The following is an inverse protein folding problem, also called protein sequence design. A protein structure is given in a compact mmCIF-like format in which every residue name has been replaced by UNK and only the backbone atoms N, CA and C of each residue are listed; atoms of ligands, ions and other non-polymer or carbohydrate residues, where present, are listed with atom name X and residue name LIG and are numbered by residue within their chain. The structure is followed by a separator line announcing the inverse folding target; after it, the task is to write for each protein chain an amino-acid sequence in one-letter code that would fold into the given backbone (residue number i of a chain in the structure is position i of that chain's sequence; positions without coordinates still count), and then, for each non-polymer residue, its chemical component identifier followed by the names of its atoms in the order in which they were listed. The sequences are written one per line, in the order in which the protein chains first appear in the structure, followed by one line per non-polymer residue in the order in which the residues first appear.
data_IF_040516876224
#
_entry.id   IF_040516876224
#
_cell.length_a   1.000
_cell.length_b   1.000
_cell.length_c   1.000
_cell.angle_alpha   90.00
_cell.angle_beta   90.00
_cell.angle_gamma   90.00
#
_symmetry.space_group_name_H-M   'P 1'
#
loop_
_entity.id
_entity.type
_entity.pdbx_description
1 polymer ?
#
# COMPACT_ATOMS: atom_id res chain seq x y z
N UNK A 1 41.42 5.26 -13.58
CA UNK A 1 39.94 5.40 -13.26
C UNK A 1 39.33 6.02 -14.21
N UNK A 2 38.96 5.29 -15.10
CA UNK A 2 37.72 5.81 -15.76
C UNK A 2 36.40 6.93 -15.65
N UNK A 3 36.22 7.84 -16.02
CA UNK A 3 35.74 9.13 -15.41
C UNK A 3 34.52 8.65 -16.34
N UNK A 4 33.24 9.00 -15.97
CA UNK A 4 31.78 9.02 -16.85
C UNK A 4 32.07 10.61 -18.05
N UNK A 5 32.39 11.32 -17.59
CA UNK A 5 33.03 12.39 -18.59
C UNK A 5 34.01 12.30 -19.43
N UNK A 6 34.71 11.09 -19.34
CA UNK A 6 35.86 11.05 -20.44
C UNK A 6 34.78 10.11 -21.18
N UNK A 7 33.60 9.10 -21.15
CA UNK A 7 33.16 8.73 -21.65
C UNK A 7 32.09 9.33 -22.19
N UNK A 8 31.37 10.38 -21.83
CA UNK A 8 30.57 11.64 -22.94
C UNK A 8 32.01 12.27 -23.69
N UNK A 9 32.91 12.35 -23.71
CA UNK A 9 33.49 12.89 -24.43
C UNK A 9 34.03 11.94 -25.53
N UNK A 10 34.28 10.88 -25.50
CA UNK A 10 34.17 9.65 -26.59
C UNK A 10 33.22 9.08 -27.04
N UNK A 11 32.10 9.34 -26.74
CA UNK A 11 30.70 9.15 -27.43
C UNK A 11 30.44 10.25 -27.85
N UNK A 12 30.69 11.01 -28.09
CA UNK A 12 30.70 12.56 -28.88
C UNK A 12 31.44 12.74 -30.10
N UNK A 13 32.33 12.03 -29.69
CA UNK A 13 33.54 11.88 -30.84
C UNK A 13 33.63 10.60 -31.56
N UNK A 14 33.14 9.70 -31.38
CA UNK A 14 32.35 8.56 -32.23
C UNK A 14 31.41 8.68 -32.95
N UNK A 15 30.16 9.53 -32.31
CA UNK A 15 29.10 9.80 -33.29
C UNK A 15 29.05 10.77 -34.28
N UNK A 16 29.94 11.74 -34.14
CA UNK A 16 30.59 13.01 -35.22
C UNK A 16 31.74 12.68 -35.85
N UNK A 17 32.62 11.90 -35.78
CA UNK A 17 33.29 11.19 -36.41
C UNK A 17 34.99 12.72 -36.84
N UNK A 18 34.51 13.52 -35.62
CA UNK A 18 35.35 14.68 -36.15
C UNK A 18 35.42 15.18 -34.77
N UNK A 19 36.87 15.51 -33.76
CA UNK A 19 37.03 15.90 -32.59
C UNK A 19 36.12 17.68 -32.67
N UNK A 20 36.48 18.23 -34.01
CA UNK A 20 35.97 20.04 -33.89
C UNK A 20 34.59 19.92 -33.57
N UNK A 21 33.35 19.30 -34.53
CA UNK A 21 32.24 18.99 -34.35
C UNK A 21 32.01 18.73 -33.24
N UNK A 22 32.18 17.22 -32.55
CA UNK A 22 32.43 16.95 -30.93
C UNK A 22 32.67 17.87 -30.00
N UNK A 23 33.96 19.16 -29.98
CA UNK A 23 34.20 20.00 -28.88
C UNK A 23 32.95 20.56 -29.15
N UNK A 24 32.55 21.34 -30.14
CA UNK A 24 30.98 22.32 -29.88
C UNK A 24 29.84 22.01 -29.51
N UNK A 25 29.23 20.22 -30.15
CA UNK A 25 28.32 19.97 -29.36
C UNK A 25 28.76 19.58 -27.87
N UNK A 26 29.72 19.43 -27.14
CA UNK A 26 30.02 19.65 -26.02
C UNK A 26 30.47 20.84 -24.88
N UNK A 27 29.83 22.10 -26.01
CA UNK A 27 30.54 23.57 -25.67
C UNK A 27 31.84 23.60 -25.04
N UNK A 28 32.86 22.89 -25.67
CA UNK A 28 34.10 23.11 -25.35
C UNK A 28 34.88 23.22 -26.26
N UNK A 29 36.45 23.18 -26.17
CA UNK A 29 37.62 23.45 -27.26
C UNK A 29 38.36 22.21 -27.59
N UNK A 30 38.61 21.76 -29.20
CA UNK A 30 39.17 20.48 -28.79
C UNK A 30 40.42 20.29 -28.13
N UNK A 31 41.49 20.60 -27.99
CA UNK A 31 42.32 20.59 -26.88
C UNK A 31 42.11 19.86 -25.91
N UNK A 32 41.06 20.40 -25.15
CA UNK A 32 40.51 19.54 -23.76
C UNK A 32 40.19 18.27 -24.37
N UNK A 33 38.68 18.63 -24.75
CA UNK A 33 38.36 17.27 -25.76
C UNK A 33 39.46 16.01 -25.88
N UNK A 34 40.13 16.44 -26.29
CA UNK A 34 41.66 15.49 -27.49
C UNK A 34 42.40 14.95 -26.13
N UNK A 35 42.18 15.47 -24.49
CA UNK A 35 42.76 15.22 -23.54
C UNK A 35 42.48 14.53 -22.68
N UNK A 36 40.97 14.47 -23.16
CA UNK A 36 40.22 13.55 -22.21
C UNK A 36 39.95 12.16 -23.06
N UNK A 37 40.45 11.98 -24.34
CA UNK A 37 40.03 11.17 -25.40
C UNK A 37 41.86 10.04 -24.68
N UNK A 38 42.83 10.59 -24.82
CA UNK A 38 44.20 10.37 -24.20
C UNK A 38 43.85 9.79 -23.15
N UNK A 39 43.52 10.33 -22.27
CA UNK A 39 43.43 9.92 -20.91
C UNK A 39 42.38 8.55 -20.62
N UNK A 40 41.32 8.36 -21.44
CA UNK A 40 40.61 7.61 -21.42
C UNK A 40 41.54 6.62 -21.87
N UNK A 41 41.64 6.34 -23.17
CA UNK A 41 42.74 5.57 -23.77
C UNK A 41 44.12 4.65 -22.76
N UNK A 42 44.15 5.78 -22.54
CA UNK A 42 45.50 5.31 -21.54
C UNK A 42 45.04 4.69 -19.97
N UNK A 43 43.83 4.85 -19.68
CA UNK A 43 42.86 3.80 -18.78
C UNK A 43 42.57 2.82 -19.37
N UNK A 44 42.17 2.89 -20.57
CA UNK A 44 41.73 1.64 -20.85
C UNK A 44 42.45 0.15 -21.68
N UNK A 45 44.07 1.30 -21.44
CA UNK A 45 44.94 0.21 -22.26
C UNK A 45 45.60 -0.05 -23.47
N UNK A 46 44.48 0.74 -24.20
CA UNK A 46 44.27 0.30 -25.80
C UNK A 46 42.87 1.37 -26.49
N UNK A 47 43.64 2.05 -27.75
CA UNK A 47 43.66 2.85 -28.90
C UNK A 47 42.11 2.03 -29.11
N UNK A 48 41.16 3.67 -28.77
CA UNK A 48 39.66 3.85 -29.36
C UNK A 48 39.08 4.19 -30.51
N UNK A 49 40.22 5.03 -30.97
CA UNK A 49 40.20 5.85 -32.32
C UNK A 49 41.23 5.75 -33.19
N UNK A 50 40.92 5.56 -34.06
CA UNK A 50 41.80 5.66 -35.24
C UNK A 50 42.04 7.12 -35.77
N UNK A 51 43.15 7.74 -35.78
CA UNK A 51 43.09 9.19 -35.56
C UNK A 51 44.16 9.25 -37.61
N UNK A 52 43.57 9.98 -38.58
CA UNK A 52 44.75 10.01 -39.27
C UNK A 52 44.73 12.23 -39.35
N UNK A 53 45.37 12.82 -40.50
CA UNK A 53 45.20 14.32 -40.49
C UNK A 53 43.66 14.52 -41.18
N UNK A 54 43.01 13.42 -41.75
CA UNK A 54 41.74 13.75 -42.93
C UNK A 54 40.73 12.98 -41.99
N UNK A 55 40.35 12.02 -41.53
CA UNK A 55 39.48 11.12 -40.90
C UNK A 55 39.79 10.27 -39.43
N UNK A 56 38.63 10.63 -38.45
CA UNK A 56 38.60 9.67 -37.29
C UNK A 56 37.28 8.37 -37.58
N UNK A 57 38.14 7.24 -37.26
CA UNK A 57 37.32 6.47 -37.43
C UNK A 57 37.25 5.17 -35.99
N UNK A 58 36.12 4.86 -35.33
CA UNK A 58 36.62 3.71 -33.72
C UNK A 58 37.00 2.35 -34.79
N UNK A 59 37.93 2.10 -33.38
CA UNK A 59 38.66 0.27 -33.76
C UNK A 59 37.98 -0.37 -33.10
N UNK A 60 38.27 -1.95 -33.67
CA UNK A 60 37.48 -2.46 -33.10
C UNK A 60 37.30 -2.46 -31.64
N UNK A 61 38.21 -2.54 -30.71
CA UNK A 61 37.93 -1.72 -29.44
C UNK A 61 36.89 -0.56 -28.85
N UNK A 62 37.34 0.28 -29.33
CA UNK A 62 36.41 1.18 -29.84
C UNK A 62 35.06 1.47 -29.97
N UNK A 63 34.72 0.19 -31.04
CA UNK A 63 33.20 -0.18 -31.13
C UNK A 63 32.67 -0.92 -29.63
N UNK A 64 33.34 -2.17 -29.57
CA UNK A 64 32.74 -2.50 -28.36
C UNK A 64 32.48 -1.33 -27.40
N UNK A 65 33.28 -0.48 -26.85
CA UNK A 65 33.55 0.32 -25.55
C UNK A 65 32.57 1.81 -26.27
N UNK A 66 32.33 1.82 -27.50
CA UNK A 66 31.30 2.50 -27.22
C UNK A 66 29.55 2.14 -26.85
N UNK A 67 29.52 0.86 -27.18
CA UNK A 67 28.80 0.46 -26.90
C UNK A 67 27.96 -0.06 -25.58
N UNK A 68 29.23 -0.17 -24.79
CA UNK A 68 29.52 -0.91 -23.42
C UNK A 68 29.44 0.73 -22.66
N UNK A 69 30.15 2.04 -22.71
CA UNK A 69 30.06 3.13 -22.44
C UNK A 69 28.44 3.97 -22.44
N UNK A 70 27.78 4.00 -23.85
CA UNK A 70 26.66 4.21 -23.62
C UNK A 70 25.40 4.00 -22.46
N UNK A 71 25.73 2.56 -22.30
CA UNK A 71 25.01 1.75 -21.04
C UNK A 71 25.57 1.78 -19.64
N UNK A 72 26.45 2.11 -19.57
CA UNK A 72 27.07 3.15 -18.26
C UNK A 72 26.59 4.46 -18.30
N UNK A 73 26.43 5.15 -19.09
CA UNK A 73 25.98 6.80 -19.06
C UNK A 73 24.47 6.73 -18.74
N UNK A 74 23.89 5.58 -19.00
CA UNK A 74 22.15 5.37 -18.99
C UNK A 74 22.10 5.30 -17.96
N UNK A 75 23.06 4.07 -16.72
CA UNK A 75 22.40 3.85 -15.98
C UNK A 75 22.90 4.63 -14.42
N UNK A 76 24.00 5.80 -15.14
CA UNK A 76 24.21 6.79 -14.21
C UNK A 76 23.02 8.18 -14.21
N UNK A 77 22.87 8.05 -15.24
CA UNK A 77 21.43 8.85 -15.45
C UNK A 77 20.39 8.66 -14.76
N UNK A 78 19.93 7.17 -15.09
CA UNK A 78 18.78 6.45 -14.15
C UNK A 78 19.01 6.49 -12.92
N UNK A 79 20.38 6.46 -11.62
CA UNK A 79 20.89 6.43 -10.70
C UNK A 79 19.86 7.87 -10.52
N UNK A 80 20.58 8.86 -10.63
CA UNK A 80 20.21 10.08 -10.39
C UNK A 80 18.22 10.62 -10.40
N UNK A 81 18.12 9.77 -11.54
CA UNK A 81 16.32 10.17 -11.35
C UNK A 81 15.74 9.18 -10.45
N UNK A 82 16.08 8.29 -10.13
CA UNK A 82 16.25 7.60 -8.66
C UNK A 82 16.22 8.33 -7.74
N UNK A 83 17.57 8.32 -7.30
CA UNK A 83 17.60 8.85 -6.05
C UNK A 83 16.63 9.91 -5.96
N UNK A 84 16.46 11.06 -6.80
CA UNK A 84 15.75 12.32 -6.73
C UNK A 84 14.01 11.35 -6.93
N UNK A 85 13.42 10.42 -7.26
CA UNK A 85 11.97 10.27 -7.46
C UNK A 85 12.29 9.11 -5.54
N UNK A 86 12.98 9.20 -4.91
CA UNK A 86 13.01 8.72 -3.92
C UNK A 86 13.10 9.80 -2.82
N UNK A 87 13.49 10.71 -2.89
CA UNK A 87 13.46 11.83 -2.18
C UNK A 87 12.22 12.48 -2.12
N UNK A 88 11.35 12.68 -3.22
CA UNK A 88 10.32 13.19 -3.53
C UNK A 88 9.02 12.31 -2.97
N UNK A 89 9.49 11.22 -2.80
CA UNK A 89 8.20 10.44 -2.48
C UNK A 89 7.77 9.49 -3.86
N UNK A 90 8.32 9.33 -4.72
CA UNK A 90 7.74 9.34 -5.89
C UNK A 90 7.57 7.92 -6.21
N UNK A 91 8.96 7.58 -5.14
CA UNK A 91 9.29 5.96 -5.29
C UNK A 91 10.04 5.61 -4.55
N UNK A 92 10.13 4.53 -3.61
CA UNK A 92 10.03 3.71 -2.57
C UNK A 92 9.39 2.59 -2.25
N UNK A 93 9.03 2.48 -0.55
CA UNK A 93 8.46 0.76 -0.38
C UNK A 93 7.70 1.51 0.88
N UNK A 94 6.34 1.11 1.17
CA UNK A 94 5.23 1.13 1.82
C UNK A 94 4.82 -0.14 2.65
N UNK A 95 4.49 0.08 3.41
CA UNK A 95 4.14 -1.39 4.49
C UNK A 95 2.98 -0.66 5.17
N UNK A 96 1.74 -1.63 4.52
CA UNK A 96 0.54 -1.51 5.06
C UNK A 96 -0.12 -2.50 5.86
N UNK A 97 -0.30 -1.96 7.08
CA UNK A 97 -1.42 -3.18 7.74
C UNK A 97 -2.36 -2.94 7.80
N UNK A 98 -3.64 -4.05 7.80
CA UNK A 98 -4.48 -4.39 7.65
C UNK A 98 -5.62 -5.58 8.42
N UNK A 99 -6.77 -5.17 8.58
CA UNK A 99 -7.49 -6.15 9.28
C UNK A 99 -8.50 -7.30 8.11
N UNK A 100 -8.49 -8.36 8.50
CA UNK A 100 -8.69 -9.54 7.16
C UNK A 100 -10.28 -8.95 6.98
N UNK A 101 -10.68 -8.21 7.81
CA UNK A 101 -12.43 -7.84 6.55
C UNK A 101 -12.06 -6.14 5.81
N UNK A 102 -11.27 -5.55 6.22
CA UNK A 102 -10.77 -4.49 4.83
C UNK A 102 -9.88 -4.95 4.02
N UNK A 103 -9.41 -6.43 4.02
CA UNK A 103 -8.72 -7.20 2.76
C UNK A 103 -9.63 -7.04 1.64
N UNK A 104 -11.18 -7.78 2.44
CA UNK A 104 -12.26 -8.30 1.38
C UNK A 104 -12.86 -7.11 1.04
N UNK A 105 -12.72 -5.94 0.87
CA UNK A 105 -13.75 -4.44 0.91
C UNK A 105 -12.85 -3.12 0.00
N UNK A 106 -12.21 -2.65 0.89
CA UNK A 106 -11.17 -1.40 0.93
C UNK A 106 -9.65 -1.84 0.10
N UNK A 107 -8.94 -2.63 0.54
CA UNK A 107 -7.64 -3.12 0.27
C UNK A 107 -7.39 -2.84 -1.58
N UNK A 108 -8.07 -4.33 -2.03
CA UNK A 108 -7.91 -4.07 -3.44
C UNK A 108 -8.30 -2.83 -4.37
N UNK A 109 -9.50 -1.97 -3.34
CA UNK A 109 -9.43 -0.70 -4.29
C UNK A 109 -8.31 0.37 -4.07
N UNK A 110 -8.07 0.26 -2.78
CA UNK A 110 -6.52 1.13 -2.35
C UNK A 110 -5.97 0.85 -3.32
N UNK A 111 -5.34 -0.49 -3.61
CA UNK A 111 -3.97 -0.76 -4.09
C UNK A 111 -4.28 -0.44 -5.68
N UNK A 112 -5.39 -0.38 -6.31
CA UNK A 112 -5.78 -0.08 -7.73
C UNK A 112 -4.94 1.82 -7.62
N UNK A 113 -5.74 1.84 -6.82
CA UNK A 113 -5.55 3.68 -6.86
C UNK A 113 -4.22 4.46 -6.55
N UNK A 114 -3.38 3.48 -5.58
CA UNK A 114 -2.07 3.46 -5.51
C UNK A 114 -1.36 3.18 -6.52
N UNK A 115 -1.78 2.07 -7.16
CA UNK A 115 -0.35 1.77 -8.11
C UNK A 115 -0.88 2.53 -9.57
N UNK A 116 -1.95 2.96 -9.91
CA UNK A 116 -2.03 4.23 -10.99
C UNK A 116 -1.45 5.53 -10.63
N UNK A 117 -1.21 6.08 -9.23
CA UNK A 117 -1.07 7.56 -9.25
C UNK A 117 0.69 7.11 -8.19
N UNK A 118 1.50 6.05 -8.00
CA UNK A 118 2.72 5.97 -7.70
C UNK A 118 2.91 4.43 -7.63
N UNK A 119 3.19 4.10 -9.55
CA UNK A 119 3.73 3.13 -10.29
C UNK A 119 4.98 2.23 -9.56
N UNK A 120 5.49 3.28 -9.05
CA UNK A 120 7.21 3.24 -8.50
C UNK A 120 7.58 2.84 -6.86
N UNK A 121 6.26 2.96 -6.48
CA UNK A 121 6.02 2.82 -5.29
C UNK A 121 5.58 1.03 -4.92
N UNK A 122 6.67 0.56 -3.96
CA UNK A 122 6.44 -0.62 -3.68
C UNK A 122 5.56 -1.09 -2.32
N UNK A 123 4.10 -1.27 -2.66
CA UNK A 123 3.33 -1.79 -1.65
C UNK A 123 3.04 -2.77 -1.02
N UNK A 124 3.27 -3.23 -0.29
CA UNK A 124 3.25 -4.49 1.08
C UNK A 124 2.36 -4.45 2.02
N UNK A 125 1.71 -5.58 1.68
CA UNK A 125 0.31 -5.43 2.26
C UNK A 125 0.64 -6.70 3.65
N UNK A 126 0.44 -6.50 4.43
CA UNK A 126 0.46 -7.61 6.05
C UNK A 126 -0.76 -7.23 7.06
N UNK A 127 -1.68 -8.81 6.77
CA UNK A 127 -3.03 -8.99 7.55
C UNK A 127 -2.84 -9.16 8.57
N UNK A 128 -3.02 -8.21 9.84
CA UNK A 128 -2.77 -8.48 11.23
C UNK A 128 -4.31 -7.88 12.26
N UNK A 129 -4.06 -8.61 12.95
CA UNK A 129 -5.48 -7.72 14.14
C UNK A 129 -4.83 -6.59 14.41
N UNK A 130 -5.82 -5.35 14.84
CA UNK A 130 -5.74 -4.61 15.50
C UNK A 130 -4.80 -3.50 16.63
N UNK A 131 -4.26 -4.73 17.54
CA UNK A 131 -3.52 -4.77 18.39
C UNK A 131 -2.10 -5.19 17.80
N UNK A 132 -2.23 -6.03 17.07
CA UNK A 132 -0.32 -6.04 16.13
C UNK A 132 -0.24 -5.07 15.65
N UNK A 133 -1.02 -4.28 14.56
CA UNK A 133 -0.85 -3.03 14.14
C UNK A 133 -0.61 -2.13 14.76
N UNK A 134 -0.79 -2.00 16.37
CA UNK A 134 -0.46 -1.12 16.69
C UNK A 134 0.98 -0.94 16.88
N UNK A 135 1.56 -2.23 17.41
CA UNK A 135 2.66 -2.82 17.95
C UNK A 135 3.83 -2.22 16.28
N UNK A 136 3.13 -2.65 15.92
CA UNK A 136 4.09 -2.61 14.54
C UNK A 136 3.92 -1.67 13.76
N UNK A 137 3.27 -0.83 13.95
CA UNK A 137 3.81 0.91 14.31
C UNK A 137 4.77 1.44 14.70
N UNK A 138 4.30 1.56 16.20
CA UNK A 138 5.32 1.69 17.27
C UNK A 138 6.83 1.65 16.79
N UNK A 139 6.88 -0.14 16.66
CA UNK A 139 7.97 -0.50 15.75
C UNK A 139 8.74 -0.16 14.08
N UNK A 140 7.61 1.01 13.68
CA UNK A 140 8.33 1.00 12.11
C UNK A 140 8.42 -0.06 11.57
N UNK A 141 7.74 -1.25 11.65
CA UNK A 141 7.32 -2.28 11.10
C UNK A 141 6.55 -2.51 9.49
N UNK A 142 5.64 -1.16 10.06
CA UNK A 142 4.70 -1.14 8.91
C UNK A 142 4.12 0.46 9.18
N UNK A 143 3.80 0.83 7.91
CA UNK A 143 4.37 2.59 7.82
C UNK A 143 2.94 3.16 8.22
N UNK A 144 2.18 2.63 7.71
CA UNK A 144 0.56 2.69 7.50
C UNK A 144 0.11 1.73 8.04
N UNK A 145 -1.64 2.03 8.72
CA UNK A 145 -2.55 0.89 9.14
C UNK A 145 -3.62 0.74 9.48
N UNK A 146 -4.78 0.19 8.20
CA UNK A 146 -6.14 0.28 8.97
C UNK A 146 -6.58 -0.43 9.76
N UNK A 147 -6.86 -0.07 10.55
CA UNK A 147 -7.20 -0.48 12.06
C UNK A 147 -8.54 -0.05 12.90
N UNK A 148 -8.97 -0.92 13.79
CA UNK A 148 -10.03 -0.71 14.71
C UNK A 148 -9.54 0.26 15.58
N UNK A 149 -10.13 1.21 16.37
CA UNK A 149 -10.15 2.00 17.27
C UNK A 149 -9.44 1.13 18.67
N UNK A 150 -8.01 1.51 18.71
CA UNK A 150 -7.62 0.80 20.44
C UNK A 150 -6.93 2.02 21.24
N UNK A 151 -6.90 1.40 22.52
CA UNK A 151 -6.62 2.52 23.29
C UNK A 151 -4.99 2.59 23.07
N UNK A 152 -4.02 3.70 21.93
CA UNK A 152 -3.11 3.79 22.29
C UNK A 152 -2.08 4.19 23.33
N UNK A 153 -0.83 4.31 24.04
CA UNK A 153 0.61 4.65 24.84
C UNK A 153 1.26 5.35 23.63
N UNK A 154 1.25 5.62 22.46
CA UNK A 154 1.59 6.25 21.62
C UNK A 154 1.18 6.81 20.46
N UNK A 155 2.24 8.55 20.38
CA UNK A 155 1.30 8.98 19.38
C UNK A 155 1.33 8.54 17.82
N UNK A 156 0.32 8.56 17.72
CA UNK A 156 -0.21 7.97 16.00
C UNK A 156 -0.89 9.50 15.62
N UNK A 157 -0.81 9.43 14.02
CA UNK A 157 -1.85 10.27 13.86
C UNK A 157 -2.86 9.25 13.47
N UNK A 158 -4.42 9.76 12.75
CA UNK A 158 -5.50 9.28 12.58
C UNK A 158 -6.70 9.86 11.86
N UNK A 159 -6.47 9.11 10.91
CA UNK A 159 -8.24 9.37 9.77
C UNK A 159 -9.03 8.53 9.84
N UNK A 160 -10.31 8.86 10.15
CA UNK A 160 -11.48 8.04 10.03
C UNK A 160 -11.75 7.95 8.47
N UNK A 161 -11.87 6.32 7.83
CA UNK A 161 -11.82 5.97 6.79
C UNK A 161 -13.22 5.66 6.09
N UNK A 162 -13.84 5.22 7.44
CA UNK A 162 -14.89 3.88 6.62
C UNK A 162 -15.95 4.15 8.59
N UNK A 163 -16.67 4.17 7.92
CA UNK A 163 -17.79 4.32 9.16
C UNK A 163 -18.97 3.69 8.70
N UNK A 164 -19.45 2.44 9.44
CA UNK A 164 -20.59 1.64 8.15
C UNK A 164 -21.16 0.84 9.54
N UNK A 165 -22.51 1.04 9.21
CA UNK A 165 -23.45 0.34 10.08
C UNK A 165 -23.55 -1.36 10.66
N UNK A 166 -23.75 -1.50 11.86
CA UNK A 166 -23.56 -3.06 11.99
C UNK A 166 -24.97 -3.64 11.96
N UNK A 167 -24.47 -4.70 11.14
CA UNK A 167 -26.19 -5.86 10.97
C UNK A 167 -26.05 -7.04 11.57
N UNK A 168 -27.25 -7.69 11.86
CA UNK A 168 -27.52 -8.86 12.52
C UNK A 168 -27.29 -9.64 11.34
N UNK A 169 -26.28 -10.53 10.95
CA UNK A 169 -26.47 -12.05 10.14
C UNK A 169 -26.98 -13.16 10.81
N UNK A 170 -28.01 -14.23 10.18
CA UNK A 170 -28.60 -15.21 9.85
C UNK A 170 -28.38 -15.96 9.21
N UNK A 171 -29.07 -17.23 9.64
CA UNK A 171 -29.10 -17.85 8.30
C UNK A 171 -30.56 -17.80 7.31
N UNK A 172 -30.05 -17.86 6.07
CA UNK A 172 -31.78 -17.56 5.54
C UNK A 172 -32.99 -18.19 6.11
N UNK A 173 -32.98 -19.46 6.06
CA UNK A 173 -34.11 -20.31 6.88
C UNK A 173 -33.96 -19.66 8.14
N UNK A 174 -33.28 -18.99 9.13
CA UNK A 174 -33.89 -18.53 10.65
C UNK A 174 -35.22 -17.57 10.25
N UNK A 175 -36.19 -17.96 11.35
CA UNK A 175 -37.29 -17.32 11.40
C UNK A 175 -37.23 -15.65 11.18
N UNK A 176 -36.14 -15.12 11.76
CA UNK A 176 -36.32 -13.58 12.01
C UNK A 176 -35.57 -13.12 10.61
N UNK A 177 -35.20 -13.72 9.54
CA UNK A 177 -34.97 -13.90 8.30
C UNK A 177 -35.94 -13.18 7.83
N UNK A 178 -37.36 -13.02 7.72
CA UNK A 178 -38.50 -12.70 7.34
C UNK A 178 -38.73 -10.76 7.84
N UNK A 179 -38.02 -10.41 9.15
CA UNK A 179 -38.81 -9.52 9.74
C UNK A 179 -37.35 -8.35 8.93
N UNK A 180 -38.02 -6.92 8.41
CA UNK A 180 -37.03 -6.09 7.73
C UNK A 180 -36.17 -5.61 8.48
N UNK A 181 -36.69 -5.35 9.56
CA UNK A 181 -35.84 -5.07 10.75
C UNK A 181 -35.48 -6.10 12.28
N UNK A 182 -34.35 -5.77 13.17
CA UNK A 182 -34.11 -6.47 14.05
C UNK A 182 -34.20 -5.71 15.60
N UNK A 183 -34.97 -6.19 16.51
CA UNK A 183 -34.93 -5.54 17.63
C UNK A 183 -34.15 -6.26 18.60
N UNK A 184 -33.55 -5.70 19.37
CA UNK A 184 -32.43 -6.78 20.21
C UNK A 184 -32.68 -7.54 20.91
N UNK A 185 -34.41 -7.17 21.70
CA UNK A 185 -35.02 -8.85 22.31
C UNK A 185 -35.31 -9.85 21.78
N UNK A 186 -35.48 -9.28 20.18
CA UNK A 186 -35.24 -10.56 19.42
C UNK A 186 -34.50 -11.89 19.23
N UNK A 187 -33.50 -11.12 19.85
CA UNK A 187 -32.06 -12.07 19.88
C UNK A 187 -31.81 -12.58 21.52
N UNK A 188 -32.94 -12.27 22.42
CA UNK A 188 -32.72 -12.74 23.75
C UNK A 188 -32.93 -14.67 23.51
N UNK A 189 -32.21 -15.14 24.40
CA UNK A 189 -31.83 -16.92 24.65
C UNK A 189 -31.57 -17.00 23.10
N UNK A 190 -31.26 -16.68 21.81
CA UNK A 190 -30.65 -17.09 20.84
C UNK A 190 -29.61 -17.68 20.59
N UNK A 191 -29.45 -18.74 20.58
CA UNK A 191 -27.67 -18.64 20.02
C UNK A 191 -27.08 -17.86 18.99
N UNK A 192 -25.97 -17.25 19.79
CA UNK A 192 -25.17 -16.29 19.41
C UNK A 192 -23.26 -16.51 19.48
N UNK A 193 -23.12 -16.16 18.17
CA UNK A 193 -21.68 -16.09 18.13
C UNK A 193 -21.16 -14.98 18.39
N UNK A 194 -19.99 -14.45 19.37
CA UNK A 194 -19.42 -13.44 19.89
C UNK A 194 -18.32 -13.45 19.45
N UNK A 195 -17.72 -12.26 19.00
CA UNK A 195 -16.23 -12.16 19.29
C UNK A 195 -15.19 -12.15 20.22
N UNK A 196 -13.96 -12.83 19.47
CA UNK A 196 -12.97 -13.19 20.84
C UNK A 196 -12.88 -11.71 21.87
N UNK A 197 -12.72 -11.56 23.37
CA UNK A 197 -12.93 -10.64 23.90
C UNK A 197 -11.07 -9.99 23.83
N UNK A 198 -10.16 -10.79 23.76
CA UNK A 198 -8.83 -10.64 23.21
C UNK A 198 -8.43 -10.26 21.71
N UNK A 199 -8.76 -10.74 20.57
CA UNK A 199 -7.88 -10.49 19.09
C UNK A 199 -9.39 -9.34 18.94
N UNK A 200 -10.86 -10.01 18.96
CA UNK A 200 -11.84 -9.24 18.67
C UNK A 200 -12.34 -7.83 19.59
N UNK A 201 -11.79 -7.67 20.28
CA UNK A 201 -12.03 -6.51 21.26
C UNK A 201 -12.51 -5.26 20.67
N UNK A 202 -12.52 -4.78 20.25
CA UNK A 202 -13.44 -3.17 19.53
C UNK A 202 -15.00 -4.27 19.18
N UNK A 203 -14.65 -5.22 18.64
CA UNK A 203 -16.17 -5.82 18.29
C UNK A 203 -16.87 -6.00 19.32
N UNK A 204 -16.24 -7.14 20.68
CA UNK A 204 -16.93 -7.23 21.64
C UNK A 204 -17.61 -6.76 22.52
N UNK A 205 -16.58 -5.37 22.95
CA UNK A 205 -17.23 -4.74 23.51
C UNK A 205 -18.07 -3.66 22.91
N UNK A 206 -18.17 -3.83 22.01
CA UNK A 206 -19.46 -3.17 21.63
C UNK A 206 -20.78 -3.08 21.14
N UNK A 207 -20.56 -4.65 21.01
CA UNK A 207 -21.66 -5.60 21.28
C UNK A 207 -21.89 -6.12 22.62
N UNK A 208 -20.83 -6.40 23.23
CA UNK A 208 -22.08 -6.42 24.75
C UNK A 208 -22.19 -5.61 25.16
N UNK A 209 -21.71 -3.94 24.71
CA UNK A 209 -21.66 -3.05 25.57
C UNK A 209 -23.74 -2.78 25.16
N UNK A 210 -23.75 -2.83 23.64
CA UNK A 210 -25.36 -3.04 23.36
C UNK A 210 -26.47 -4.22 23.59
N UNK A 211 -26.01 -4.69 24.15
CA UNK A 211 -26.75 -5.90 24.93
C UNK A 211 -27.00 -5.56 26.47
N UNK A 212 -25.91 -5.44 27.09
CA UNK A 212 -26.06 -4.73 28.35
C UNK A 212 -26.99 -3.31 28.78
N UNK A 213 -26.92 -2.58 27.83
CA UNK A 213 -27.46 -1.72 27.37
C UNK A 213 -28.83 -1.49 27.29
N UNK A 214 -28.94 -2.76 27.13
CA UNK A 214 -30.37 -3.02 26.08
C UNK A 214 -31.28 -4.64 27.39
N UNK A 215 -30.52 -4.83 28.12
CA UNK A 215 -31.05 -5.66 29.39
C UNK A 215 -31.41 -6.75 28.60
N UNK A 216 -30.81 -7.63 27.09
CA UNK A 216 -30.88 -8.69 26.19
C UNK A 216 -29.66 -9.60 26.71
N UNK A 217 -29.68 -10.64 26.98
CA UNK A 217 -28.45 -11.58 27.52
C UNK A 217 -29.47 -12.80 26.07
N UNK A 218 -28.38 -12.94 25.13
CA UNK A 218 -28.17 -13.72 24.32
C UNK A 218 -27.43 -15.17 24.76
N UNK A 219 -27.85 -16.25 24.04
CA UNK A 219 -26.84 -17.58 24.26
C UNK A 219 -25.55 -17.35 23.69
N UNK A 220 -24.49 -17.49 24.51
CA UNK A 220 -23.26 -17.16 23.65
C UNK A 220 -22.82 -18.71 23.11
N UNK A 221 -23.02 -19.04 22.10
CA UNK A 221 -22.43 -20.83 21.74
C UNK A 221 -20.61 -20.91 21.26
N UNK A 222 -20.58 -19.42 21.25
CA UNK A 222 -19.20 -19.26 20.85
C UNK A 222 -18.14 -18.11 20.73
N UNK A 223 -16.89 -17.85 20.75
CA UNK A 223 -16.20 -16.76 20.69
C UNK A 223 -14.88 -16.81 19.36
N UNK A 224 -14.70 -15.79 18.21
CA UNK A 224 -14.05 -15.90 17.22
C UNK A 224 -13.58 -14.76 17.32
N UNK A 225 -12.25 -14.77 16.92
CA UNK A 225 -11.49 -13.68 16.34
C UNK A 225 -12.18 -12.60 14.93
N UNK A 226 -12.47 -13.41 13.85
CA UNK A 226 -12.43 -12.79 12.73
C UNK A 226 -13.54 -13.21 12.42
N UNK A 227 -14.67 -12.01 11.15
CA UNK A 227 -15.63 -12.29 10.62
C UNK A 227 -15.90 -13.49 9.78
N UNK A 228 -15.33 -13.39 8.99
CA UNK A 228 -14.95 -14.66 8.38
C UNK A 228 -15.97 -16.20 8.63
N UNK A 229 -14.60 -16.72 10.11
CA UNK A 229 -15.69 -17.48 10.43
C UNK A 229 -16.41 -17.59 11.00
N UNK A 230 -16.88 -16.56 11.99
CA UNK A 230 -18.30 -16.07 12.41
C UNK A 230 -19.33 -16.39 11.54
N UNK A 231 -18.97 -15.75 9.92
CA UNK A 231 -20.15 -15.78 8.97
C UNK A 231 -20.37 -17.46 8.76
N UNK A 232 -19.21 -18.35 8.60
CA UNK A 232 -19.08 -19.39 8.24
C UNK A 232 -19.72 -20.36 9.54
N UNK A 233 -19.97 -20.00 10.66
CA UNK A 233 -20.51 -20.54 11.98
C UNK A 233 -22.19 -20.71 11.72
N UNK A 234 -22.51 -19.02 11.59
CA UNK A 234 -23.83 -18.57 10.72
C UNK A 234 -24.42 -19.16 9.72
N UNK A 235 -23.58 -19.35 8.59
CA UNK A 235 -23.89 -20.36 7.45
C UNK A 235 -24.17 -21.93 7.86
N UNK A 236 -23.57 -22.27 8.70
CA UNK A 236 -24.05 -23.41 9.40
C UNK A 236 -24.77 -23.64 10.29
N UNK A 237 -25.33 -22.65 10.55
CA UNK A 237 -26.47 -22.56 11.81
C UNK A 237 -26.20 -22.52 12.68
N UNK A 238 -25.23 -22.36 13.25
CA UNK A 238 -24.80 -22.71 14.60
C UNK A 238 -25.21 -21.43 15.58
N UNK A 239 -24.99 -20.35 14.79
CA UNK A 239 -26.29 -19.09 15.86
C UNK A 239 -26.18 -17.83 15.22
N UNK A 240 -26.51 -16.93 15.93
CA UNK A 240 -26.31 -15.67 15.07
C UNK A 240 -25.46 -14.85 15.37
N UNK A 241 -24.79 -13.53 14.39
CA UNK A 241 -24.00 -12.49 14.88
C UNK A 241 -24.46 -11.56 14.55
N UNK A 242 -23.96 -10.31 15.13
CA UNK A 242 -23.83 -8.81 14.78
C UNK A 242 -22.53 -8.79 14.33
N UNK A 243 -22.24 -8.39 12.73
CA UNK A 243 -21.03 -7.90 11.91
C UNK A 243 -21.52 -6.55 11.41
N UNK A 244 -19.70 -5.87 11.04
CA UNK A 244 -20.23 -4.83 10.07
C UNK A 244 -20.62 -5.29 8.59
N UNK A 245 -21.25 -3.85 8.31
CA UNK A 245 -21.64 -4.06 6.77
C UNK A 245 -20.29 -4.52 5.80
N UNK A 246 -19.93 -4.54 5.80
CA UNK A 246 -18.37 -4.50 4.99
C UNK A 246 -18.34 -6.33 5.12
N UNK A 247 -19.15 -6.97 5.49
CA UNK A 247 -19.34 -8.25 5.65
C UNK A 247 -19.84 -8.97 4.34
N UNK A 248 -20.83 -7.82 3.99
CA UNK A 248 -21.01 -8.90 2.85
C UNK A 248 -20.54 -8.25 1.51
N UNK A 249 -19.47 -7.90 1.32
CA UNK A 249 -18.67 -8.49 0.78
C UNK A 249 -17.53 -9.76 0.82
N UNK A 250 -17.67 -10.78 1.49
CA UNK A 250 -17.49 -11.89 1.51
C UNK A 250 -18.59 -13.15 0.53
N UNK A 251 -19.67 -12.12 0.44
CA UNK A 251 -20.60 -12.76 -0.80
C UNK A 251 -21.21 -14.74 -0.39
N UNK A 252 -21.06 -14.70 0.85
CA UNK A 252 -21.60 -15.98 1.27
C UNK A 252 -22.69 -16.15 1.05
N UNK A 253 -23.14 -17.58 0.27
CA UNK A 253 -24.63 -17.91 0.27
C UNK A 253 -25.21 -18.06 1.15
N UNK A 254 -26.40 -18.01 1.49
CA UNK A 254 -27.18 -18.84 2.62
C UNK A 254 -27.12 -17.74 3.79
N UNK A 255 -27.10 -16.54 3.83
CA UNK A 255 -26.79 -15.52 4.82
C UNK A 255 -27.82 -14.37 4.47
N UNK A 256 -28.24 -14.07 5.38
CA UNK A 256 -29.20 -12.78 5.32
C UNK A 256 -28.79 -11.51 6.48
N UNK A 257 -28.43 -10.22 5.85
CA UNK A 257 -28.23 -9.67 6.51
C UNK A 257 -29.11 -8.31 6.82
N UNK A 258 -29.89 -8.43 8.33
CA UNK A 258 -30.52 -7.31 8.59
C UNK A 258 -30.36 -6.34 9.14
N UNK A 259 -30.91 -5.07 9.04
CA UNK A 259 -30.44 -4.15 10.19
C UNK A 259 -30.80 -4.23 11.37
N UNK A 260 -29.94 -3.48 12.11
CA UNK A 260 -30.75 -3.39 13.73
C UNK A 260 -32.05 -2.62 13.33
N UNK A 261 -32.98 -2.41 14.52
CA UNK A 261 -33.42 -1.45 14.57
C UNK A 261 -33.12 -0.06 15.10
N UNK A 262 -31.99 -0.48 16.23
CA UNK A 262 -30.81 1.09 16.15
C UNK A 262 -30.19 1.53 15.41
N UNK A 263 -30.26 2.53 14.81
CA UNK A 263 -29.53 3.31 13.83
C UNK A 263 -28.08 3.93 13.90
N UNK A 264 -27.52 3.92 15.48
CA UNK A 264 -26.93 4.82 16.36
C UNK A 264 -25.19 3.68 16.21
N UNK A 265 -25.83 2.14 16.05
CA UNK A 265 -24.73 1.04 16.14
C UNK A 265 -24.02 0.94 14.88
N UNK A 266 -22.35 1.53 15.07
CA UNK A 266 -21.24 1.54 13.48
C UNK A 266 -20.70 1.15 14.13
N UNK A 267 -19.58 0.42 13.15
CA UNK A 267 -18.35 -0.18 13.06
C UNK A 267 -17.42 0.90 12.48
N UNK A 268 -16.29 1.25 12.87
CA UNK A 268 -15.28 2.48 12.29
C UNK A 268 -13.91 2.05 12.16
N UNK A 269 -13.17 2.34 10.79
CA UNK A 269 -11.89 1.65 10.28
C UNK A 269 -11.67 3.31 10.20
N UNK A 270 -9.78 2.73 10.86
CA UNK A 270 -9.47 4.47 10.92
C UNK A 270 -8.35 3.86 9.75
N UNK A 271 -7.51 4.77 9.26
CA UNK A 271 -5.93 5.04 8.79
C UNK A 271 -5.22 5.62 9.96
N UNK A 272 -4.28 4.65 10.73
CA UNK A 272 -2.56 5.60 11.50
C UNK A 272 -1.94 5.17 10.83
N UNK A 273 -1.30 6.42 11.45
CA UNK A 273 0.13 6.33 11.22
C UNK A 273 1.43 6.79 12.17
N UNK A 274 2.72 6.66 12.24
CA UNK A 274 3.63 7.23 13.31
C UNK A 274 3.45 8.85 13.12
N UNK A 275 3.70 9.47 13.49
CA UNK A 275 3.86 11.18 13.90
C UNK A 275 5.30 11.48 13.18
N UNK A 276 6.08 10.65 13.64
CA UNK A 276 7.66 11.10 13.32
C UNK A 276 7.80 9.73 12.72
N UNK A 277 8.31 9.96 10.96
CA UNK A 277 8.99 8.82 10.67
C UNK A 277 9.94 9.54 8.99
N UNK A 278 10.69 8.63 8.54
CA UNK A 278 11.64 9.06 7.58
C UNK A 278 11.51 8.85 6.14
N UNK A 279 10.26 8.21 6.16
CA UNK A 279 9.75 7.49 4.59
C UNK A 279 8.88 8.32 3.66
N UNK A 280 9.11 9.28 2.93
CA UNK A 280 8.70 10.22 2.00
C UNK A 280 7.43 9.77 1.33
N UNK A 281 7.45 8.49 1.00
CA UNK A 281 6.35 7.81 0.29
C UNK A 281 5.74 7.67 0.66
N UNK A 282 5.48 7.35 2.46
CA UNK A 282 4.80 7.41 3.34
C UNK A 282 3.40 8.45 3.16
N UNK A 283 4.22 9.80 3.41
CA UNK A 283 3.17 10.96 3.03
C UNK A 283 2.37 11.19 1.92
N UNK A 284 3.18 10.93 0.80
CA UNK A 284 2.39 10.71 -0.68
C UNK A 284 1.30 9.77 -0.74
N UNK A 285 1.00 8.41 -0.10
CA UNK A 285 -0.09 7.53 0.40
C UNK A 285 -0.55 7.75 1.00
N UNK A 286 -0.55 8.54 1.87
CA UNK A 286 -1.20 8.82 3.06
C UNK A 286 -2.40 9.89 2.84
N UNK A 287 -1.56 10.76 1.91
CA UNK A 287 -2.67 12.15 1.56
C UNK A 287 -2.98 11.39 0.17
N UNK A 288 -3.15 10.36 -0.68
CA UNK A 288 -4.03 9.93 -1.51
C UNK A 288 -5.25 9.14 -0.50
N UNK A 289 -4.52 8.17 0.03
CA UNK A 289 -6.07 7.55 0.87
C UNK A 289 -6.80 8.94 1.89
N UNK A 290 -6.47 9.29 2.29
CA UNK A 290 -7.34 10.47 2.95
C UNK A 290 -8.50 11.25 1.89
N UNK A 291 -7.57 11.67 0.83
CA UNK A 291 -8.21 12.58 -0.39
C UNK A 291 -9.80 11.42 -0.90
N UNK A 292 -9.03 9.67 -0.89
CA UNK A 292 -10.16 9.33 -2.20
C UNK A 292 -10.74 8.62 -0.78
N UNK A 293 -11.06 8.53 0.60
CA UNK A 293 -11.36 8.30 1.70
C UNK A 293 -13.25 7.86 1.37
N UNK A 294 -13.68 9.07 0.95
CA UNK A 294 -15.05 9.41 0.20
C UNK A 294 -15.63 8.51 -0.96
N UNK A 295 -14.49 8.28 -1.26
CA UNK A 295 -14.78 6.98 -2.45
C UNK A 295 -14.64 5.70 -1.39
N UNK A 296 -14.01 5.26 -0.90
CA UNK A 296 -14.28 4.46 0.37
C UNK A 296 -15.77 3.94 0.99
N UNK A 297 -15.85 5.06 1.10
CA UNK A 297 -17.33 4.91 2.00
C UNK A 297 -18.37 4.27 1.62
N UNK A 298 -18.50 3.65 0.02
CA UNK A 298 -19.43 2.93 -0.91
C UNK A 298 -20.97 3.74 -0.47
N UNK A 299 -21.49 3.82 -1.44
CA UNK A 299 -22.96 4.07 -1.43
C UNK A 299 -23.76 3.74 -0.46
N UNK A 300 -23.36 4.29 0.77
CA UNK A 300 -24.45 4.20 2.39
C UNK A 300 -25.64 4.32 2.23
N UNK A 301 -26.27 3.59 1.12
CA UNK A 301 -27.70 3.38 1.00
C UNK A 301 -28.21 2.78 0.89
N UNK A 302 -28.76 2.49 2.39
CA UNK A 302 -29.09 1.20 3.21
C UNK A 302 -30.47 1.22 3.59
#
# INVERSE_FOLDING_TARGET
MIELFQMKCFIAVAEELHFGRAAVRLFMTQPPLSRQIQLLEEAVGVQLLERSSRSVRLTAAGTVFYQDAGTVLALAEKALVSARRTASGEAGRVVIGYTALAGYSLIPDLVNVLKTHFPDIDIVLREMVSSEQQAALASHSVDLAFMRPVMSKHPFGYALVVREPMLLALPASHPLASKPRIALKDMAQQPFIMYSPQEGKYFHERIAGLFAASGVCPHYVQHIAQTHTILALVKAGIGLAIVPASAKALRLENIVYRPLWRKDVFAELYLAWPLEHRNPALDAVRQIVVEYRSAFQGDATF
#
